data_IF_249905779777
#
_entry.id   IF_249905779777
#
_cell.length_a   1.000
_cell.length_b   1.000
_cell.length_c   1.000
_cell.angle_alpha   90.00
_cell.angle_beta   90.00
_cell.angle_gamma   90.00
#
_symmetry.space_group_name_H-M   'P 1'
#
loop_
_entity.id
_entity.type
_entity.pdbx_description
1 polymer ?
#
# COMPACT_ATOMS: atom_id res chain seq x y z
N UNK A 1 5.56 -22.43 -13.72
CA UNK A 1 4.23 -22.16 -13.30
C UNK A 1 4.00 -20.98 -12.13
N UNK A 2 3.90 -19.90 -12.77
CA UNK A 2 3.83 -18.73 -11.99
C UNK A 2 2.31 -18.60 -10.88
N UNK A 3 2.27 -18.70 -10.11
CA UNK A 3 1.19 -18.65 -9.19
C UNK A 3 0.60 -17.20 -9.05
N UNK A 4 -1.08 -17.07 -9.51
CA UNK A 4 -1.44 -15.85 -9.75
C UNK A 4 -1.10 -15.57 -8.17
N UNK A 5 -1.08 -13.92 -7.99
CA UNK A 5 -0.85 -13.12 -6.40
C UNK A 5 -2.46 -14.01 -6.25
N UNK A 6 -2.20 -13.96 -4.81
CA UNK A 6 -3.58 -13.62 -3.83
C UNK A 6 -4.01 -12.07 -3.99
N UNK A 7 -5.68 -11.93 -3.77
CA UNK A 7 -6.63 -10.98 -3.95
C UNK A 7 -5.69 -10.36 -3.32
N UNK A 8 -5.51 -10.44 -1.61
CA UNK A 8 -4.99 -9.47 -1.11
C UNK A 8 -3.82 -8.80 -1.19
N UNK A 9 -2.63 -9.67 -1.86
CA UNK A 9 -1.54 -9.50 -2.08
C UNK A 9 -0.98 -8.17 -3.42
N UNK A 10 -2.38 -8.21 -4.27
CA UNK A 10 -2.58 -7.62 -5.73
C UNK A 10 -2.72 -6.48 -5.18
N UNK A 11 -3.65 -5.89 -4.11
CA UNK A 11 -4.06 -4.98 -3.20
C UNK A 11 -2.85 -4.14 -2.84
N UNK A 12 -2.38 -4.97 -1.76
CA UNK A 12 -1.16 -4.54 -1.10
C UNK A 12 0.18 -3.80 -2.46
N UNK A 13 0.37 -4.72 -3.10
CA UNK A 13 1.57 -4.27 -3.95
C UNK A 13 0.99 -2.98 -4.50
N UNK A 14 -0.14 -2.87 -5.52
CA UNK A 14 -0.78 -1.94 -6.15
C UNK A 14 -0.86 -0.67 -5.29
N UNK A 15 -1.10 -0.74 -3.97
CA UNK A 15 -1.12 0.59 -2.94
C UNK A 15 0.05 1.31 -2.79
N UNK A 16 0.83 0.13 -2.60
CA UNK A 16 2.40 0.88 -2.60
C UNK A 16 2.74 1.56 -3.74
N UNK A 17 2.55 0.65 -4.93
CA UNK A 17 2.96 1.82 -6.50
C UNK A 17 2.73 2.99 -6.13
N UNK A 18 1.09 3.06 -6.24
CA UNK A 18 0.39 4.32 -5.80
C UNK A 18 1.23 4.94 -4.89
N UNK A 19 1.23 4.73 -3.76
CA UNK A 19 1.34 5.52 -2.64
C UNK A 19 3.17 5.79 -2.58
N UNK A 20 4.22 4.56 -3.26
CA UNK A 20 5.47 5.77 -3.99
C UNK A 20 5.67 6.92 -5.07
N UNK A 21 4.29 6.48 -5.66
CA UNK A 21 4.36 7.43 -7.46
C UNK A 21 4.00 8.75 -6.56
N UNK A 22 2.92 8.91 -5.51
CA UNK A 22 2.52 9.60 -4.59
C UNK A 22 3.08 10.87 -4.22
N UNK A 23 4.36 9.57 -3.64
CA UNK A 23 5.24 10.74 -2.54
C UNK A 23 6.32 11.81 -3.43
N UNK A 24 6.29 11.00 -4.81
CA UNK A 24 7.20 11.52 -5.72
C UNK A 24 6.76 12.50 -6.48
N UNK A 25 5.72 12.56 -6.70
CA UNK A 25 5.16 13.59 -8.18
C UNK A 25 3.85 14.30 -7.49
N UNK A 26 4.15 14.31 -6.10
CA UNK A 26 2.98 15.16 -5.15
C UNK A 26 2.05 15.31 -6.06
N UNK A 27 0.96 14.29 -6.89
CA UNK A 27 -0.47 14.28 -7.52
C UNK A 27 -1.43 14.06 -6.11
N UNK A 28 -2.51 14.39 -7.09
CA UNK A 28 -3.87 14.48 -5.81
C UNK A 28 -3.92 12.89 -5.84
N UNK A 29 -3.74 12.63 -5.17
CA UNK A 29 -3.81 10.85 -4.49
C UNK A 29 -5.03 10.13 -5.16
N UNK A 30 -6.37 10.67 -5.11
CA UNK A 30 -7.82 10.38 -5.75
C UNK A 30 -7.11 10.29 -7.61
N UNK A 31 -6.27 11.60 -7.85
CA UNK A 31 -6.41 11.04 -9.60
C UNK A 31 -5.47 9.43 -10.01
N UNK A 32 -4.44 9.48 -8.89
CA UNK A 32 -3.96 8.44 -9.00
C UNK A 32 -4.60 7.17 -8.82
N UNK A 33 -5.40 6.96 -7.35
CA UNK A 33 -6.33 5.65 -8.02
C UNK A 33 -7.73 5.62 -9.10
N UNK A 34 -7.80 6.62 -9.46
CA UNK A 34 -8.61 7.06 -10.62
C UNK A 34 -7.75 6.52 -11.78
N UNK A 35 -6.52 6.30 -12.22
CA UNK A 35 -5.75 6.16 -13.31
C UNK A 35 -5.44 4.70 -13.26
N UNK A 36 -5.28 3.77 -11.90
CA UNK A 36 -5.16 2.89 -11.51
C UNK A 36 -6.66 2.44 -12.36
N UNK A 37 -7.62 2.64 -11.97
CA UNK A 37 -8.60 1.73 -11.86
C UNK A 37 -8.94 1.72 -13.48
N UNK A 38 -8.78 2.94 -13.93
CA UNK A 38 -8.74 3.01 -15.86
C UNK A 38 -8.52 1.87 -16.21
N UNK A 39 -6.82 2.05 -15.49
CA UNK A 39 -5.71 1.25 -16.73
C UNK A 39 -6.31 -0.14 -16.39
N UNK A 40 -7.11 -0.31 -15.12
CA UNK A 40 -6.60 -2.51 -14.97
C UNK A 40 -7.99 -2.94 -15.48
N UNK A 41 -9.38 -1.75 -15.99
CA UNK A 41 -10.69 -1.87 -16.59
C UNK A 41 -10.10 -1.98 -18.14
N UNK A 42 -9.06 -1.65 -18.69
CA UNK A 42 -8.42 -1.34 -19.72
C UNK A 42 -8.01 -2.98 -20.54
N UNK A 43 -7.12 -4.16 -19.66
CA UNK A 43 -6.28 -4.84 -19.72
C UNK A 43 -6.76 -5.99 -19.72
N UNK A 44 -7.28 -7.04 -20.62
CA UNK A 44 -7.85 -7.93 -21.04
C UNK A 44 -7.21 -9.18 -19.69
N UNK A 45 -7.84 -9.71 -19.15
CA UNK A 45 -7.39 -10.87 -18.06
C UNK A 45 -6.78 -10.48 -17.15
N UNK A 46 -6.71 -8.91 -16.42
CA UNK A 46 -6.34 -8.42 -15.35
C UNK A 46 -7.45 -7.73 -14.68
N UNK A 47 -8.89 -8.11 -14.72
CA UNK A 47 -9.96 -7.44 -13.97
C UNK A 47 -9.90 -7.35 -12.81
N UNK A 48 -9.68 -6.34 -12.14
CA UNK A 48 -9.72 -6.21 -10.85
C UNK A 48 -11.57 -6.41 -10.38
N UNK A 49 -12.09 -7.18 -9.07
CA UNK A 49 -13.23 -7.08 -8.61
C UNK A 49 -14.03 -5.85 -7.76
N UNK A 50 -14.87 -5.63 -7.73
CA UNK A 50 -15.17 -4.11 -7.08
C UNK A 50 -14.54 -4.54 -5.82
N UNK A 51 -14.77 -5.63 -4.99
CA UNK A 51 -14.04 -5.45 -3.65
C UNK A 51 -12.42 -5.40 -3.62
N UNK A 52 -11.98 -5.51 -4.57
CA UNK A 52 -10.38 -5.28 -4.34
C UNK A 52 -10.78 -3.75 -4.05
N UNK A 53 -10.90 -2.88 -6.03
CA UNK A 53 -10.99 -1.73 -5.78
C UNK A 53 -11.57 -1.23 -4.46
N UNK A 54 -12.39 -1.41 -4.29
CA UNK A 54 -12.62 -0.74 -2.70
C UNK A 54 -11.99 -0.77 -1.52
N UNK A 55 -11.19 -2.07 -1.64
CA UNK A 55 -10.05 -2.20 -0.65
C UNK A 55 -8.88 -1.19 -0.82
N UNK A 56 -8.14 -1.20 -2.33
CA UNK A 56 -7.39 -0.43 -2.58
C UNK A 56 -7.33 1.67 -2.10
N UNK A 57 -8.84 1.69 -2.79
CA UNK A 57 -8.96 2.89 -2.02
C UNK A 57 -9.35 2.89 -1.00
N UNK A 58 -9.92 2.34 0.06
CA UNK A 58 -9.73 2.55 1.39
C UNK A 58 -8.12 2.65 2.01
N UNK A 59 -7.14 1.75 1.76
CA UNK A 59 -5.96 1.21 1.84
C UNK A 59 -4.99 1.96 1.78
N UNK A 60 -5.46 2.50 0.51
CA UNK A 60 -4.50 3.87 -0.09
C UNK A 60 -4.70 5.33 1.03
N UNK A 61 -5.80 5.56 0.53
CA UNK A 61 -7.03 7.00 1.51
C UNK A 61 -6.04 7.22 3.08
N UNK A 62 -6.27 6.12 3.84
CA UNK A 62 -6.07 5.59 5.12
C UNK A 62 -4.50 5.51 5.00
N UNK A 63 -3.41 5.08 4.30
CA UNK A 63 -2.32 5.61 4.47
C UNK A 63 -1.67 7.27 4.31
N UNK A 64 -2.21 7.66 3.44
CA UNK A 64 -2.18 8.97 3.13
C UNK A 64 -2.62 9.98 4.41
N UNK A 65 -3.93 9.56 4.56
CA UNK A 65 -4.49 10.79 6.13
C UNK A 65 -3.80 10.11 7.06
N UNK A 66 -3.08 9.00 7.50
CA UNK A 66 -2.72 8.54 8.82
C UNK A 66 -0.79 8.28 8.62
N UNK A 67 -0.47 8.97 7.60
CA UNK A 67 0.75 8.96 7.33
C UNK A 67 1.85 9.47 8.00
N UNK A 68 1.29 10.77 8.61
CA UNK A 68 2.40 10.96 9.74
C UNK A 68 2.80 10.52 10.84
N UNK A 69 1.37 9.73 11.27
CA UNK A 69 1.85 8.75 12.79
C UNK A 69 2.37 7.76 12.61
N UNK A 70 2.46 7.58 11.07
CA UNK A 70 2.81 5.71 10.48
C UNK A 70 4.79 6.11 10.67
N UNK A 71 4.94 7.75 10.46
CA UNK A 71 6.14 8.22 9.97
C UNK A 71 7.01 8.09 11.41
N UNK A 72 5.88 8.61 12.52
CA UNK A 72 6.61 8.44 13.90
C UNK A 72 6.74 7.49 14.43
N UNK A 73 6.19 6.59 14.42
CA UNK A 73 6.31 5.18 14.83
C UNK A 73 7.69 4.51 14.09
N UNK A 74 7.77 4.71 13.04
CA UNK A 74 9.09 3.88 12.10
C UNK A 74 10.26 4.88 12.61
N UNK A 75 10.24 6.09 12.87
CA UNK A 75 11.48 6.83 13.46
C UNK A 75 11.48 6.58 14.97
N UNK A 76 10.69 6.22 15.39
CA UNK A 76 10.99 5.85 16.76
C UNK A 76 11.93 4.40 16.93
N UNK A 77 11.65 3.98 15.85
CA UNK A 77 12.28 2.51 15.83
C UNK A 77 13.00 2.37 15.02
N UNK A 78 13.97 3.36 14.55
CA UNK A 78 14.77 3.34 13.62
C UNK A 78 16.05 4.13 13.89
N UNK A 79 16.79 3.37 13.66
CA UNK A 79 18.43 3.80 14.55
C UNK A 79 18.79 4.80 13.62
N UNK A 80 18.32 5.19 12.19
CA UNK A 80 18.43 5.83 11.21
C UNK A 80 17.74 7.11 11.37
N UNK A 81 18.08 8.40 11.50
CA UNK A 81 17.24 9.66 10.79
C UNK A 81 16.77 9.94 9.75
N UNK A 82 17.60 9.10 8.65
CA UNK A 82 16.45 9.29 7.29
C UNK A 82 15.63 8.85 7.08
N UNK A 83 14.47 9.54 5.93
CA UNK A 83 13.20 9.28 5.51
C UNK A 83 13.56 8.00 4.43
N UNK A 84 13.09 7.06 5.02
CA UNK A 84 13.06 6.05 3.82
C UNK A 84 12.97 6.22 2.16
N UNK A 85 13.34 5.13 1.61
CA UNK A 85 12.86 5.26 0.19
C UNK A 85 10.98 5.27 0.05
N UNK A 86 10.56 5.61 -1.29
CA UNK A 86 9.52 6.20 -1.07
C UNK A 86 8.56 4.51 -1.47
N UNK A 87 9.57 3.70 -2.04
CA UNK A 87 8.82 2.34 -1.62
C UNK A 87 8.34 1.65 -0.33
N UNK A 88 9.57 1.84 0.08
CA UNK A 88 9.82 1.06 1.81
C UNK A 88 8.89 1.40 2.47
N UNK A 89 9.04 3.09 2.32
CA UNK A 89 8.13 3.69 3.52
C UNK A 89 6.46 3.79 3.07
N UNK A 90 6.31 3.23 1.67
CA UNK A 90 4.68 2.99 1.61
C UNK A 90 4.65 1.70 1.96
N UNK A 91 5.55 0.35 2.11
CA UNK A 91 5.29 -0.75 2.56
C UNK A 91 5.13 -0.57 4.30
N UNK A 92 5.94 -0.11 4.93
CA UNK A 92 5.82 0.14 6.40
C UNK A 92 4.32 0.95 6.57
N UNK A 93 3.60 1.90 5.82
CA UNK A 93 2.89 2.75 6.20
C UNK A 93 1.20 1.57 6.05
N UNK A 94 1.22 0.57 4.45
CA UNK A 94 0.77 -0.61 4.38
C UNK A 94 0.79 -1.55 5.65
N UNK A 95 1.81 -1.88 6.20
CA UNK A 95 1.96 -2.74 7.69
C UNK A 95 1.51 -2.32 8.75
N UNK A 96 1.74 -1.33 9.07
CA UNK A 96 1.30 -0.11 10.06
C UNK A 96 -0.50 0.04 10.32
N UNK A 97 -0.95 0.29 9.28
CA UNK A 97 -2.43 0.37 8.54
C UNK A 97 -2.44 -1.11 9.21
N UNK A 98 -2.47 -2.22 8.41
CA UNK A 98 -3.22 -3.54 9.01
C UNK A 98 -2.68 -3.55 10.19
N UNK A 99 -1.97 -3.58 11.07
CA UNK A 99 -1.85 -3.91 12.14
C UNK A 99 -2.45 -3.11 13.60
N UNK A 100 -2.69 -2.11 13.10
CA UNK A 100 -3.24 -1.02 13.93
C UNK A 100 -4.97 -0.66 13.53
N UNK A 101 -5.31 -0.95 12.64
CA UNK A 101 -6.81 -0.49 12.01
C UNK A 101 -7.37 -1.50 11.63
N UNK A 102 -6.70 -2.70 10.75
CA UNK A 102 -7.46 -3.83 10.65
C UNK A 102 -7.06 -5.16 11.52
N UNK A 103 -6.99 -5.05 12.56
CA UNK A 103 -6.54 -6.33 13.52
C UNK A 103 -6.22 -7.26 13.41
N UNK A 104 -4.95 -7.18 12.23
CA UNK A 104 -4.80 -8.44 11.35
C UNK A 104 -3.30 -8.70 12.81
N UNK A 105 -3.82 -10.23 12.62
CA UNK A 105 -2.46 -10.99 13.69
C UNK A 105 -1.40 -10.50 12.99
N UNK A 106 -0.33 -10.18 13.62
CA UNK A 106 0.91 -9.45 13.90
C UNK A 106 1.79 -9.90 13.62
N UNK A 107 2.59 -11.64 13.68
CA UNK A 107 3.06 -12.27 12.12
C UNK A 107 2.53 -12.35 11.00
N UNK A 108 1.63 -12.29 10.42
CA UNK A 108 0.84 -12.60 9.57
C UNK A 108 1.36 -10.53 8.61
N UNK A 109 1.43 -9.73 9.42
CA UNK A 109 1.22 -8.54 8.32
C UNK A 109 2.89 -8.44 8.34
N UNK A 110 3.47 -8.63 9.61
CA UNK A 110 5.13 -8.63 9.22
C UNK A 110 5.72 -9.72 8.36
N UNK A 111 5.03 -10.80 8.11
CA UNK A 111 5.70 -11.73 6.76
C UNK A 111 5.28 -10.98 5.73
N UNK A 112 3.95 -10.24 5.42
CA UNK A 112 3.62 -9.70 4.33
C UNK A 112 4.22 -8.64 3.62
N UNK A 113 4.70 -7.74 4.91
CA UNK A 113 6.14 -6.67 4.83
C UNK A 113 7.07 -7.01 4.07
N UNK A 114 7.37 -7.97 4.94
CA UNK A 114 8.55 -8.49 4.42
C UNK A 114 8.71 -9.51 2.77
N UNK A 115 7.33 -10.13 2.67
CA UNK A 115 7.34 -10.50 0.89
C UNK A 115 7.43 -9.46 -0.02
N UNK A 116 7.23 -8.28 0.35
CA UNK A 116 6.35 -6.77 -0.53
C UNK A 116 8.11 -5.84 -0.52
N UNK A 117 8.92 -6.36 0.46
CA UNK A 117 10.29 -5.54 0.29
C UNK A 117 11.57 -6.55 -0.29
#
# INVERSE_FOLDING_TARGET
MVKKPRSADRVRLASARILARWQREHAHVEDLVDQHDRETQRTPGAAWEYAERRRLRELVFSCVRLRSRYDHIVAGRSRKSRTPAPELRAIFWIALHELTELDHKPHAVVDEAVRLT
#
